data_IF_921076920958
#
_entry.id   IF_921076920958
#
_cell.length_a   1.000
_cell.length_b   1.000
_cell.length_c   1.000
_cell.angle_alpha   90.00
_cell.angle_beta   90.00
_cell.angle_gamma   90.00
#
_symmetry.space_group_name_H-M   'P 1'
#
loop_
_entity.id
_entity.type
_entity.pdbx_description
1 polymer ?
#
# COMPACT_ATOMS: atom_id res chain seq x y z
N UNK A 1 47.59 -1.68 -7.89
CA UNK A 1 47.36 -0.16 -8.20
C UNK A 1 46.75 0.19 -9.78
N UNK A 2 45.79 0.21 -9.55
CA UNK A 2 44.87 0.76 -10.96
C UNK A 2 44.01 1.66 -10.41
N UNK A 3 44.08 3.31 -10.77
CA UNK A 3 42.85 4.71 -10.47
C UNK A 3 42.24 4.34 -11.77
N UNK A 4 40.73 4.46 -10.94
CA UNK A 4 39.67 4.73 -12.01
C UNK A 4 39.51 6.21 -12.90
N UNK A 5 40.15 7.05 -13.42
CA UNK A 5 39.71 7.93 -14.05
C UNK A 5 39.09 7.84 -15.50
N UNK A 6 37.54 8.54 -15.06
CA UNK A 6 36.71 8.83 -16.77
C UNK A 6 35.95 9.62 -15.97
N UNK A 7 36.00 10.86 -15.70
CA UNK A 7 34.78 11.90 -15.63
C UNK A 7 35.53 12.21 -17.62
N UNK A 8 33.93 12.42 -18.09
CA UNK A 8 34.30 13.52 -19.68
C UNK A 8 33.19 12.79 -20.21
N UNK A 9 32.05 14.10 -19.97
CA UNK A 9 31.10 13.90 -21.53
C UNK A 9 30.74 13.14 -22.28
N UNK A 10 28.92 12.78 -22.40
CA UNK A 10 28.42 12.61 -23.62
C UNK A 10 27.29 12.57 -23.85
N UNK A 11 26.59 12.64 -24.70
CA UNK A 11 25.26 13.80 -24.86
C UNK A 11 23.87 13.53 -24.96
N UNK A 12 23.10 14.60 -24.61
CA UNK A 12 21.84 14.83 -24.53
C UNK A 12 20.73 13.71 -25.16
N UNK A 13 19.83 12.80 -24.91
CA UNK A 13 19.27 12.42 -25.64
C UNK A 13 18.22 13.14 -25.14
N UNK A 14 17.38 12.96 -26.75
CA UNK A 14 16.32 13.37 -27.15
C UNK A 14 14.89 12.68 -26.21
N UNK A 15 14.27 13.77 -25.69
CA UNK A 15 12.50 13.44 -24.91
C UNK A 15 12.28 12.74 -26.01
N UNK A 16 11.33 11.20 -26.13
CA UNK A 16 10.02 11.00 -26.92
C UNK A 16 9.21 11.48 -26.06
N UNK A 17 8.04 11.96 -26.34
CA UNK A 17 6.83 12.51 -25.16
C UNK A 17 6.00 11.35 -25.49
N UNK A 18 5.83 11.16 -24.59
CA UNK A 18 4.43 9.80 -24.79
C UNK A 18 3.05 10.44 -25.12
N UNK A 19 2.20 10.09 -25.57
CA UNK A 19 0.99 10.45 -25.82
C UNK A 19 -0.18 10.33 -24.78
N UNK A 20 -0.48 11.27 -24.47
CA UNK A 20 -1.96 10.97 -23.12
C UNK A 20 -2.68 10.17 -23.53
N UNK A 21 -2.93 9.23 -22.76
CA UNK A 21 -3.76 8.52 -22.37
C UNK A 21 -5.23 9.39 -22.45
N UNK A 22 -6.41 9.21 -23.42
CA UNK A 22 -7.68 10.08 -23.81
C UNK A 22 -7.88 9.37 -22.47
N UNK A 23 -9.57 9.90 -21.62
CA UNK A 23 -10.56 9.45 -21.01
C UNK A 23 -11.83 9.02 -21.63
N UNK A 24 -12.19 7.91 -21.17
CA UNK A 24 -13.79 7.27 -22.18
C UNK A 24 -14.61 8.27 -21.89
N UNK A 25 -15.70 8.25 -23.08
CA UNK A 25 -16.25 9.19 -23.09
C UNK A 25 -17.75 9.07 -21.79
N UNK A 26 -18.10 10.37 -21.30
CA UNK A 26 -18.87 10.35 -20.43
C UNK A 26 -20.33 9.89 -21.18
N UNK A 27 -21.37 9.37 -20.49
CA UNK A 27 -22.39 8.21 -20.46
C UNK A 27 -23.15 9.21 -20.48
N UNK A 28 -24.65 9.67 -21.81
CA UNK A 28 -25.14 10.48 -21.26
C UNK A 28 -26.58 9.82 -20.19
N UNK A 29 -26.48 11.45 -19.04
CA UNK A 29 -27.31 11.61 -18.32
C UNK A 29 -28.99 11.75 -19.18
N UNK A 30 -29.71 10.83 -19.15
CA UNK A 30 -31.45 11.07 -18.98
C UNK A 30 -31.95 9.14 -19.33
N UNK A 31 -32.62 8.84 -19.02
CA UNK A 31 -34.01 9.11 -18.65
C UNK A 31 -34.55 8.78 -17.30
N UNK A 32 -34.52 9.42 -16.38
CA UNK A 32 -35.71 9.22 -15.41
C UNK A 32 -36.89 10.09 -15.16
N UNK A 33 -37.58 9.82 -16.20
CA UNK A 33 -39.38 10.45 -15.92
C UNK A 33 -40.10 9.72 -15.09
N UNK A 34 -40.06 9.75 -13.90
CA UNK A 34 -41.17 9.43 -12.86
C UNK A 34 -42.60 10.68 -13.16
N UNK A 35 -43.41 9.80 -14.34
CA UNK A 35 -44.79 10.49 -14.59
C UNK A 35 -45.70 9.99 -13.71
N UNK A 36 -46.30 10.10 -12.17
CA UNK A 36 -46.79 10.17 -11.30
C UNK A 36 -48.43 10.46 -12.11
N UNK A 37 -49.32 9.58 -12.19
CA UNK A 37 -50.77 9.26 -11.83
C UNK A 37 -51.48 10.39 -13.08
N UNK A 38 -52.48 9.84 -13.60
CA UNK A 38 -53.74 9.91 -13.50
C UNK A 38 -54.32 9.47 -14.27
N UNK A 39 -55.87 8.84 -13.50
CA UNK A 39 -56.86 8.02 -13.47
C UNK A 39 -57.77 8.62 -15.08
N UNK A 40 -57.98 7.58 -15.33
CA UNK A 40 -59.42 7.63 -16.37
C UNK A 40 -59.46 6.21 -16.54
N UNK A 41 -60.07 5.03 -15.61
CA UNK A 41 -60.87 3.89 -16.60
C UNK A 41 -62.09 4.34 -16.70
N UNK A 42 -62.01 4.30 -17.94
CA UNK A 42 -63.65 4.02 -18.95
C UNK A 42 -63.87 2.93 -20.31
N UNK A 43 -63.73 1.85 -20.01
CA UNK A 43 -63.55 1.10 -21.46
C UNK A 43 -65.10 0.16 -20.87
N UNK A 44 -65.77 0.32 -21.45
CA UNK A 44 -67.32 -0.57 -21.21
C UNK A 44 -66.95 -2.05 -21.50
N UNK A 45 -66.59 -3.02 -21.09
CA UNK A 45 -66.16 -4.17 -21.35
C UNK A 45 -67.84 -5.04 -21.24
N UNK A 46 -68.61 -4.87 -22.36
CA UNK A 46 -69.87 -6.30 -21.87
C UNK A 46 -69.24 -7.54 -22.25
N UNK A 47 -69.62 -8.18 -21.33
CA UNK A 47 -69.37 -9.40 -21.17
C UNK A 47 -68.82 -10.53 -22.49
N UNK A 48 -67.61 -10.52 -22.53
CA UNK A 48 -67.30 -12.07 -23.15
C UNK A 48 -66.23 -12.42 -22.89
N UNK A 49 -66.79 -13.68 -21.48
CA UNK A 49 -65.89 -14.38 -20.79
C UNK A 49 -65.82 -16.04 -22.09
N UNK A 50 -64.88 -15.76 -22.68
CA UNK A 50 -64.19 -16.31 -23.13
C UNK A 50 -63.09 -17.54 -22.25
N UNK A 51 -63.70 -18.48 -21.54
CA UNK A 51 -63.13 -19.35 -20.65
C UNK A 51 -62.37 -19.78 -21.80
N UNK A 52 -60.91 -19.01 -22.79
CA UNK A 52 -59.96 -19.74 -23.31
C UNK A 52 -59.50 -20.67 -22.08
N UNK A 53 -60.20 -22.04 -22.07
CA UNK A 53 -59.82 -23.37 -21.27
C UNK A 53 -58.27 -23.50 -22.18
N UNK A 54 -57.17 -23.30 -21.84
CA UNK A 54 -56.00 -23.60 -22.40
C UNK A 54 -56.00 -25.21 -22.00
N UNK A 55 -55.36 -26.11 -23.49
CA UNK A 55 -55.63 -27.50 -23.18
C UNK A 55 -54.94 -27.95 -22.15
N UNK A 56 -54.88 -29.04 -21.31
CA UNK A 56 -54.53 -29.55 -20.34
C UNK A 56 -52.98 -29.38 -20.04
N UNK A 57 -52.20 -29.70 -21.22
CA UNK A 57 -50.80 -29.79 -21.15
C UNK A 57 -49.78 -28.35 -20.89
N UNK A 58 -50.53 -27.33 -21.81
CA UNK A 58 -50.27 -25.59 -21.48
C UNK A 58 -50.59 -25.38 -20.63
N UNK A 59 -51.52 -25.69 -19.64
CA UNK A 59 -51.69 -25.37 -17.89
C UNK A 59 -50.65 -26.22 -17.41
N UNK A 60 -50.01 -27.07 -17.53
CA UNK A 60 -49.15 -27.76 -16.62
C UNK A 60 -47.72 -27.29 -16.75
N UNK A 61 -47.50 -27.13 -18.54
CA UNK A 61 -46.40 -26.16 -18.77
C UNK A 61 -46.30 -25.16 -18.17
N UNK A 62 -46.94 -24.11 -18.15
CA UNK A 62 -47.12 -22.99 -17.05
C UNK A 62 -47.15 -22.82 -15.62
N UNK A 63 -47.79 -24.03 -15.20
CA UNK A 63 -47.44 -24.46 -13.32
C UNK A 63 -46.23 -24.98 -13.45
N UNK A 64 -45.22 -25.59 -14.30
CA UNK A 64 -43.72 -26.06 -13.88
C UNK A 64 -42.99 -24.78 -14.25
N UNK A 65 -43.18 -23.96 -15.07
CA UNK A 65 -42.67 -22.74 -15.71
C UNK A 65 -42.55 -21.56 -14.89
N UNK A 66 -43.47 -21.74 -13.66
CA UNK A 66 -43.81 -20.78 -12.39
C UNK A 66 -42.76 -21.55 -11.50
N UNK A 67 -43.03 -22.44 -11.21
CA UNK A 67 -41.80 -23.65 -10.31
C UNK A 67 -40.75 -23.51 -10.37
N UNK A 68 -40.35 -23.34 -11.63
CA UNK A 68 -38.88 -22.94 -11.84
C UNK A 68 -38.21 -21.80 -11.75
N UNK A 69 -38.82 -20.49 -12.12
CA UNK A 69 -38.77 -19.24 -11.77
C UNK A 69 -38.87 -19.08 -9.98
N UNK A 70 -40.30 -19.31 -9.51
CA UNK A 70 -39.99 -19.89 -7.66
C UNK A 70 -38.32 -20.15 -7.08
N UNK A 71 -38.56 -21.35 -7.68
CA UNK A 71 -37.05 -21.91 -7.70
C UNK A 71 -35.56 -21.66 -7.49
N UNK A 72 -35.62 -20.58 -8.58
CA UNK A 72 -34.11 -19.95 -9.06
C UNK A 72 -34.06 -18.58 -8.20
N UNK A 73 -35.54 -17.59 -8.16
CA UNK A 73 -35.72 -16.57 -7.22
C UNK A 73 -35.18 -17.34 -5.88
N UNK A 74 -35.66 -18.44 -5.13
CA UNK A 74 -35.07 -18.62 -3.52
C UNK A 74 -33.41 -19.03 -3.75
N UNK A 75 -33.08 -20.05 -4.93
CA UNK A 75 -31.45 -19.94 -4.66
C UNK A 75 -30.80 -18.96 -5.09
N UNK A 76 -31.25 -17.42 -5.91
CA UNK A 76 -30.83 -16.30 -5.61
C UNK A 76 -30.83 -15.56 -4.46
N UNK A 77 -31.64 -15.96 -3.80
CA UNK A 77 -32.01 -15.46 -1.90
C UNK A 77 -30.82 -16.08 -1.64
N UNK A 78 -31.04 -17.56 -1.90
CA UNK A 78 -29.96 -17.96 -0.79
C UNK A 78 -28.66 -17.86 -1.37
N UNK A 79 -27.99 -17.52 -1.98
CA UNK A 79 -27.23 -16.98 -2.36
C UNK A 79 -26.39 -15.61 -2.08
N UNK A 80 -27.21 -15.21 -1.99
CA UNK A 80 -27.63 -13.51 -1.41
C UNK A 80 -27.27 -13.80 -0.01
N UNK A 81 -27.73 -14.66 0.66
CA UNK A 81 -27.85 -14.73 1.91
C UNK A 81 -26.19 -14.91 2.37
N UNK A 82 -25.78 -16.00 1.89
CA UNK A 82 -24.74 -16.87 1.70
C UNK A 82 -23.48 -16.12 1.75
N UNK A 83 -23.77 -14.68 0.22
CA UNK A 83 -22.80 -13.84 0.09
C UNK A 83 -23.10 -12.49 1.98
N UNK A 84 -23.77 -12.45 1.76
CA UNK A 84 -24.23 -11.43 3.18
C UNK A 84 -23.91 -12.26 4.48
N UNK A 85 -23.57 -13.31 4.45
CA UNK A 85 -23.18 -13.92 5.84
C UNK A 85 -21.66 -13.83 5.61
N UNK A 86 -20.78 -13.93 4.47
CA UNK A 86 -19.65 -14.26 4.53
C UNK A 86 -18.92 -12.51 4.29
N UNK A 87 -19.99 -11.50 3.79
CA UNK A 87 -19.52 -10.11 3.75
C UNK A 87 -19.51 -9.83 5.37
N UNK A 88 -20.86 -10.35 6.29
CA UNK A 88 -20.95 -10.47 7.47
C UNK A 88 -20.00 -11.71 8.66
N UNK A 89 -19.22 -12.73 8.09
CA UNK A 89 -18.16 -12.75 8.48
C UNK A 89 -17.74 -12.32 9.80
N UNK A 90 -17.06 -12.67 11.19
CA UNK A 90 -17.62 -12.27 12.02
C UNK A 90 -16.17 -10.95 11.35
N UNK A 91 -17.28 -9.79 12.14
CA UNK A 91 -16.39 -8.30 12.00
C UNK A 91 -15.70 -8.86 13.65
N UNK A 92 -14.15 -9.10 13.17
CA UNK A 92 -13.12 -9.52 14.79
C UNK A 92 -13.12 -8.34 14.86
N UNK A 93 -14.31 -8.05 16.79
CA UNK A 93 -14.07 -6.77 17.17
C UNK A 93 -12.50 -6.11 17.35
N UNK A 94 -12.82 -5.67 16.54
CA UNK A 94 -11.88 -4.34 16.14
C UNK A 94 -13.04 -3.57 16.89
N UNK A 95 -12.85 -2.82 17.74
CA UNK A 95 -13.43 -1.46 18.20
C UNK A 95 -13.18 -0.60 16.78
N UNK A 96 -14.11 -0.46 15.96
CA UNK A 96 -13.99 0.46 14.96
C UNK A 96 -13.32 1.80 15.28
N UNK A 97 -12.04 1.96 15.82
CA UNK A 97 -11.10 2.82 16.08
C UNK A 97 -11.37 3.87 14.88
N UNK A 98 -11.77 4.82 14.89
CA UNK A 98 -11.90 5.78 13.62
C UNK A 98 -10.60 6.25 12.81
N UNK A 99 -10.54 6.44 11.98
CA UNK A 99 -9.33 6.80 11.17
C UNK A 99 -9.08 7.87 11.11
N UNK A 100 -8.74 8.75 12.12
CA UNK A 100 -8.45 9.96 12.71
C UNK A 100 -7.78 9.42 14.04
N UNK A 101 -8.26 8.31 15.05
CA UNK A 101 -7.80 8.13 16.07
C UNK A 101 -6.83 7.18 15.71
N UNK A 102 -6.62 6.34 15.02
CA UNK A 102 -5.88 5.50 14.72
C UNK A 102 -4.71 6.32 13.84
N UNK A 103 -5.00 7.24 12.99
CA UNK A 103 -3.95 8.46 12.71
C UNK A 103 -2.94 9.16 14.03
N UNK A 104 -3.91 9.69 14.99
CA UNK A 104 -3.48 10.66 16.00
C UNK A 104 -2.44 9.07 17.03
N UNK A 105 -2.70 8.00 17.21
CA UNK A 105 -2.09 7.41 17.63
C UNK A 105 -0.93 6.91 17.20
N UNK A 106 -0.87 6.26 15.52
CA UNK A 106 0.42 6.31 14.75
C UNK A 106 1.49 7.56 14.64
N UNK A 107 1.14 8.95 15.33
CA UNK A 107 1.75 9.16 15.51
C UNK A 107 2.30 10.04 16.78
N UNK A 108 1.23 9.42 17.71
CA UNK A 108 1.46 9.92 19.19
C UNK A 108 3.27 8.71 19.09
N UNK A 109 3.06 7.25 18.65
CA UNK A 109 3.59 6.07 18.88
C UNK A 109 5.40 6.31 18.15
N UNK A 110 5.33 7.12 16.93
CA UNK A 110 5.77 7.74 16.12
C UNK A 110 6.75 8.35 16.85
N UNK A 111 6.14 9.65 17.38
CA UNK A 111 7.34 10.73 18.36
C UNK A 111 7.48 10.40 19.69
N UNK A 112 6.96 9.11 20.00
CA UNK A 112 7.76 8.51 21.27
C UNK A 112 8.72 7.44 20.73
N UNK A 113 8.90 6.91 19.55
CA UNK A 113 9.92 6.51 18.90
C UNK A 113 11.65 7.08 18.57
N UNK A 114 10.96 8.66 17.80
CA UNK A 114 11.82 9.82 17.89
C UNK A 114 12.20 10.50 19.09
N UNK A 115 11.67 10.37 19.64
CA UNK A 115 12.20 11.04 21.68
C UNK A 115 13.12 10.25 21.74
N UNK A 116 12.62 8.81 21.91
CA UNK A 116 13.36 7.71 22.83
C UNK A 116 14.45 7.54 21.91
N UNK A 117 15.14 7.64 20.76
CA UNK A 117 15.79 7.02 19.65
C UNK A 117 17.24 8.92 19.72
N UNK A 118 16.40 9.92 20.27
CA UNK A 118 16.80 11.37 20.39
C UNK A 118 17.70 11.22 22.06
N UNK A 119 16.97 10.65 22.72
CA UNK A 119 17.68 10.58 24.08
C UNK A 119 18.64 9.08 24.13
N UNK A 120 18.67 8.52 23.07
CA UNK A 120 19.54 7.80 23.33
C UNK A 120 18.93 6.76 23.37
N UNK A 121 18.08 6.15 24.02
CA UNK A 121 17.28 4.91 24.24
C UNK A 121 17.03 4.25 23.54
N UNK A 122 17.89 3.48 22.55
CA UNK A 122 17.67 2.88 21.50
C UNK A 122 16.42 1.73 21.28
N UNK A 123 16.71 0.99 22.72
CA UNK A 123 15.77 -0.27 22.92
C UNK A 123 14.59 0.03 22.90
N UNK A 124 14.01 1.18 23.82
CA UNK A 124 12.53 1.99 23.80
C UNK A 124 12.41 2.79 23.12
N UNK A 125 13.17 2.92 21.78
CA UNK A 125 13.28 3.61 20.70
C UNK A 125 12.51 2.29 19.34
N UNK A 126 13.28 1.56 19.65
CA UNK A 126 12.99 0.15 18.51
C UNK A 126 11.37 -0.41 19.08
N UNK A 127 11.11 -0.26 20.06
CA UNK A 127 9.65 -1.22 20.67
C UNK A 127 8.50 -0.15 20.10
N UNK A 128 8.74 1.23 20.08
CA UNK A 128 7.63 1.67 19.86
C UNK A 128 7.48 2.13 18.20
N UNK A 129 8.61 1.65 17.59
CA UNK A 129 8.56 1.59 15.93
C UNK A 129 7.63 0.05 15.35
N UNK A 130 8.42 -0.47 16.33
CA UNK A 130 7.40 -2.20 16.50
C UNK A 130 6.30 -2.16 16.52
N UNK A 131 5.93 -1.54 17.44
CA UNK A 131 4.27 -0.97 18.23
C UNK A 131 3.49 -0.53 16.72
N UNK A 132 4.20 0.41 16.23
CA UNK A 132 3.19 1.38 15.02
C UNK A 132 3.33 0.10 13.74
N UNK A 133 4.72 -0.91 13.01
CA UNK A 133 4.62 -1.49 12.31
C UNK A 133 3.84 -2.10 12.66
N UNK A 134 3.37 -2.86 13.42
CA UNK A 134 2.46 -4.33 14.19
C UNK A 134 1.39 -3.65 14.23
N UNK A 135 0.51 -2.35 14.36
CA UNK A 135 -0.64 -1.91 14.40
C UNK A 135 -1.11 -1.15 13.14
N UNK A 136 -0.32 -0.58 12.50
CA UNK A 136 -0.50 0.14 11.51
C UNK A 136 0.16 0.08 9.99
N UNK A 137 -0.17 -1.47 9.75
CA UNK A 137 0.33 -1.80 8.70
C UNK A 137 -0.49 -0.83 7.08
N UNK A 138 -1.49 -0.56 7.23
CA UNK A 138 -2.39 0.12 5.93
C UNK A 138 -1.69 1.65 5.81
N UNK A 139 -1.45 2.06 6.34
CA UNK A 139 -0.80 3.35 6.42
C UNK A 139 0.42 3.83 5.79
N UNK A 140 0.51 4.71 4.81
CA UNK A 140 1.48 5.39 4.05
C UNK A 140 2.63 5.28 4.91
N UNK A 141 2.29 5.95 6.19
CA UNK A 141 3.75 6.66 6.89
C UNK A 141 4.48 5.65 7.33
N UNK A 142 3.42 4.51 8.11
CA UNK A 142 4.73 3.13 8.53
C UNK A 142 5.92 3.04 7.91
N UNK A 143 5.94 3.16 6.77
CA UNK A 143 6.96 3.36 6.36
C UNK A 143 8.56 3.62 6.85
N UNK A 144 7.75 5.35 7.76
CA UNK A 144 9.22 5.64 8.10
C UNK A 144 9.56 5.17 8.90
N UNK A 145 8.60 4.22 9.87
CA UNK A 145 8.73 3.66 11.16
C UNK A 145 9.60 2.23 10.93
N UNK A 146 9.25 1.58 9.49
CA UNK A 146 9.84 0.61 9.14
C UNK A 146 11.30 0.62 8.75
N UNK A 147 11.88 2.20 7.81
CA UNK A 147 13.27 2.81 8.07
C UNK A 147 14.04 2.81 9.72
N UNK A 148 13.24 3.27 10.62
CA UNK A 148 13.38 3.64 11.58
C UNK A 148 14.10 2.42 12.60
N UNK A 149 12.75 1.87 12.75
CA UNK A 149 13.47 0.78 13.13
C UNK A 149 14.44 -0.34 12.64
N UNK A 150 14.55 -0.27 11.37
CA UNK A 150 15.40 -1.23 10.44
C UNK A 150 17.26 -0.17 11.18
N UNK A 151 17.09 0.82 11.14
CA UNK A 151 18.74 1.44 11.73
C UNK A 151 18.98 1.37 13.52
N UNK A 152 17.68 1.11 13.94
CA UNK A 152 17.57 0.89 15.39
C UNK A 152 18.11 -0.81 15.50
N UNK A 153 17.40 -1.43 14.45
CA UNK A 153 18.32 -2.54 14.62
C UNK A 153 19.78 -3.00 14.45
N UNK A 154 20.14 -2.20 13.79
CA UNK A 154 21.74 -2.61 13.49
C UNK A 154 22.18 -1.13 14.57
N UNK A 155 22.08 -0.37 14.94
CA UNK A 155 22.37 0.10 16.36
C UNK A 155 22.14 -0.68 17.47
N UNK A 156 21.43 -1.66 17.84
CA UNK A 156 21.53 -2.44 19.16
C UNK A 156 22.11 -3.58 18.85
N UNK A 157 22.93 -3.99 17.35
CA UNK A 157 23.45 -5.21 17.31
C UNK A 157 22.84 -6.35 16.42
N UNK A 158 21.14 -6.25 15.73
CA UNK A 158 20.79 -7.37 15.16
C UNK A 158 20.94 -7.09 13.92
N UNK A 159 22.36 -6.98 13.09
CA UNK A 159 22.63 -6.56 12.38
C UNK A 159 21.96 -7.54 10.72
N UNK A 160 22.26 -8.82 11.00
CA UNK A 160 21.08 -9.21 9.73
C UNK A 160 19.77 -8.91 9.80
N UNK A 161 18.75 -8.74 10.71
CA UNK A 161 17.64 -8.22 10.91
C UNK A 161 17.92 -6.68 10.51
N UNK A 162 18.37 -6.29 10.13
CA UNK A 162 18.85 -4.71 9.62
C UNK A 162 18.77 -4.55 8.52
N UNK A 163 19.81 -5.51 7.91
CA UNK A 163 19.94 -5.71 6.65
C UNK A 163 18.97 -6.50 5.66
N UNK A 164 18.30 -7.51 6.10
CA UNK A 164 17.23 -7.95 5.92
C UNK A 164 16.23 -7.11 5.20
N UNK A 165 15.61 -6.17 6.53
CA UNK A 165 14.65 -5.12 6.65
C UNK A 165 15.06 -3.51 5.49
N UNK A 166 16.47 -3.39 5.35
CA UNK A 166 16.98 -2.78 4.48
C UNK A 166 16.63 -2.68 3.13
N UNK A 167 16.73 -4.40 2.75
CA UNK A 167 16.64 -5.19 1.47
C UNK A 167 15.54 -5.14 1.06
N UNK A 168 14.30 -5.38 2.08
CA UNK A 168 12.94 -5.79 1.91
C UNK A 168 12.09 -3.82 1.70
N UNK A 169 12.92 -3.15 2.32
CA UNK A 169 12.56 -1.45 1.93
C UNK A 169 13.16 -0.85 0.81
N UNK A 170 14.53 -1.69 0.34
CA UNK A 170 15.00 -1.06 -0.94
C UNK A 170 13.93 -1.36 -2.19
N UNK A 171 13.27 -2.61 -1.84
CA UNK A 171 12.03 -3.29 -2.60
C UNK A 171 10.88 -2.12 -3.23
N UNK A 172 10.81 -2.01 -1.84
CA UNK A 172 8.85 -1.45 -1.47
C UNK A 172 8.97 -0.40 -1.52
N UNK A 173 10.44 0.88 -1.48
CA UNK A 173 10.35 2.21 -1.68
C UNK A 173 11.42 3.12 -2.80
N UNK A 174 11.38 2.33 -3.84
CA UNK A 174 12.10 2.03 -5.35
C UNK A 174 12.83 4.04 -4.81
N UNK A 175 13.58 4.10 -5.29
CA UNK A 175 13.94 5.69 -5.42
C UNK A 175 14.47 6.41 -4.19
N UNK A 176 13.88 5.53 -2.79
CA UNK A 176 14.29 6.18 -1.46
C UNK A 176 15.63 6.52 -0.67
N UNK A 177 16.51 7.72 -1.37
CA UNK A 177 17.76 7.72 -1.49
C UNK A 177 18.45 7.60 -0.05
N UNK A 178 17.75 7.60 1.34
CA UNK A 178 17.68 7.31 2.54
C UNK A 178 18.38 5.64 2.52
N UNK A 179 16.97 5.08 2.00
CA UNK A 179 17.52 3.18 2.09
C UNK A 179 18.52 2.62 1.88
N UNK A 180 18.87 2.99 0.59
CA UNK A 180 20.11 2.64 -0.08
C UNK A 180 21.12 3.58 0.57
N UNK A 181 21.09 4.46 0.70
CA UNK A 181 22.60 5.38 1.45
C UNK A 181 23.02 4.19 3.04
N UNK A 182 22.21 3.85 3.77
CA UNK A 182 22.05 3.24 5.03
C UNK A 182 22.92 1.65 4.38
N UNK A 183 21.85 1.12 3.32
CA UNK A 183 22.01 -0.06 2.84
C UNK A 183 23.56 -0.65 2.71
N UNK A 184 24.21 0.66 1.93
CA UNK A 184 25.67 0.94 1.26
C UNK A 184 26.24 0.83 2.66
N UNK A 185 26.15 2.05 3.85
CA UNK A 185 26.52 1.74 5.00
C UNK A 185 27.63 0.42 5.73
N UNK A 186 26.22 -0.50 6.13
CA UNK A 186 25.83 -1.32 6.34
C UNK A 186 26.10 -2.66 5.36
N UNK A 187 26.07 -2.67 4.58
CA UNK A 187 26.80 -3.60 3.53
C UNK A 187 28.55 -3.80 3.48
N UNK A 188 28.92 -2.16 3.05
CA UNK A 188 30.31 -2.36 3.25
C UNK A 188 31.07 -2.37 4.55
N UNK A 189 30.33 -2.34 5.71
CA UNK A 189 30.85 -2.71 6.88
C UNK A 189 31.00 -4.30 7.88
N UNK A 190 30.10 -4.39 7.14
CA UNK A 190 29.38 -5.99 7.77
C UNK A 190 29.56 -7.04 6.66
N UNK A 191 29.50 -6.74 5.68
CA UNK A 191 29.54 -7.85 4.40
C UNK A 191 30.67 -7.74 3.46
N UNK A 192 31.63 -7.78 4.00
CA UNK A 192 32.66 -7.20 3.02
C UNK A 192 32.81 -8.03 1.69
N UNK A 193 32.24 -9.54 1.34
CA UNK A 193 32.06 -10.01 0.35
C UNK A 193 30.75 -9.13 -0.94
N UNK A 194 29.90 -8.81 -0.16
CA UNK A 194 29.09 -7.64 -0.58
C UNK A 194 29.68 -6.67 -1.66
N UNK A 195 30.34 -6.08 -1.51
CA UNK A 195 31.17 -5.06 -1.82
C UNK A 195 30.45 -4.16 -3.16
N UNK A 196 30.29 -5.32 -4.11
CA UNK A 196 29.82 -4.62 -5.55
C UNK A 196 28.39 -4.39 -5.19
N UNK A 197 27.63 -4.87 -4.13
CA UNK A 197 26.09 -4.67 -3.73
C UNK A 197 26.41 -3.22 -2.88
N UNK A 198 27.06 -2.84 -2.24
CA UNK A 198 27.41 -1.85 -1.26
C UNK A 198 27.31 -0.27 -2.46
N UNK A 199 28.39 -0.76 -3.45
CA UNK A 199 28.51 0.55 -4.25
C UNK A 199 27.39 0.27 -5.47
N UNK A 200 26.91 -0.21 -5.70
CA UNK A 200 25.85 0.11 -6.68
C UNK A 200 24.58 0.52 -5.56
N UNK A 201 24.22 -0.04 -4.59
CA UNK A 201 23.52 0.90 -3.87
C UNK A 201 23.91 2.04 -3.54
N UNK A 202 25.01 2.57 -2.85
CA UNK A 202 25.87 3.77 -3.34
C UNK A 202 25.01 4.68 -4.42
N UNK A 203 25.62 4.55 -5.27
CA UNK A 203 25.57 5.08 -6.98
C UNK A 203 23.87 5.47 -6.73
N UNK A 204 23.04 4.39 -6.46
CA UNK A 204 21.28 4.93 -7.00
C UNK A 204 21.05 5.43 -5.64
N UNK A 205 21.89 5.82 -4.42
CA UNK A 205 21.73 6.88 -3.30
C UNK A 205 22.11 8.24 -3.90
N UNK A 206 23.65 8.71 -4.55
CA UNK A 206 23.90 9.82 -4.91
C UNK A 206 23.00 10.45 -5.94
N UNK A 207 22.15 9.31 -7.16
CA UNK A 207 21.75 10.14 -8.55
C UNK A 207 20.04 10.29 -7.62
N UNK A 208 19.79 10.03 -6.27
CA UNK A 208 18.70 10.74 -5.98
C UNK A 208 18.92 11.95 -4.95
N UNK A 209 19.77 11.48 -3.94
CA UNK A 209 19.79 13.02 -3.31
C UNK A 209 21.72 12.57 -3.01
N UNK A 210 22.59 12.96 -3.47
CA UNK A 210 23.87 13.91 -3.55
C UNK A 210 24.40 14.53 -1.66
N UNK A 211 23.08 14.78 -0.99
CA UNK A 211 23.59 15.16 -0.07
C UNK A 211 24.17 13.62 1.24
N UNK A 212 24.08 12.48 0.83
CA UNK A 212 24.34 11.35 1.68
C UNK A 212 25.99 11.66 1.88
N UNK A 213 26.54 11.98 0.78
CA UNK A 213 27.95 12.52 0.92
C UNK A 213 28.38 13.45 1.96
N UNK A 214 27.90 14.05 2.34
CA UNK A 214 28.37 14.85 3.26
C UNK A 214 27.24 14.58 4.94
N UNK A 215 28.46 13.59 5.58
CA UNK A 215 28.03 13.22 7.12
C UNK A 215 27.90 14.51 7.84
N UNK A 216 28.37 15.65 7.74
CA UNK A 216 27.30 16.49 8.71
C UNK A 216 26.05 16.98 8.29
N UNK A 217 25.54 16.71 7.02
CA UNK A 217 24.66 16.81 6.39
C UNK A 217 23.56 16.01 6.95
N UNK A 218 23.95 14.57 6.97
CA UNK A 218 23.26 13.21 6.71
C UNK A 218 22.56 13.58 9.01
N UNK A 219 23.58 13.98 9.65
CA UNK A 219 23.42 13.72 11.02
C UNK A 219 22.65 15.21 11.75
N UNK A 220 22.96 16.31 10.73
CA UNK A 220 21.74 17.18 11.06
C UNK A 220 20.21 16.85 10.37
N UNK A 221 20.05 16.19 9.46
CA UNK A 221 18.66 15.70 8.76
C UNK A 221 17.80 14.54 9.24
N UNK A 222 19.09 13.67 9.13
CA UNK A 222 18.25 11.84 9.05
C UNK A 222 18.15 11.56 10.51
N UNK A 223 18.81 12.31 11.86
CA UNK A 223 18.65 11.81 12.73
C UNK A 223 19.48 10.16 12.93
N UNK A 224 20.43 9.91 12.27
CA UNK A 224 21.03 8.15 12.04
C UNK A 224 21.58 7.76 13.41
N UNK A 225 21.78 6.78 13.81
CA UNK A 225 22.09 6.47 15.29
C UNK A 225 23.53 6.11 14.99
N UNK A 226 24.22 6.33 15.90
CA UNK A 226 25.49 6.59 16.03
C UNK A 226 26.89 5.29 15.11
N UNK A 227 26.09 4.18 15.69
CA UNK A 227 26.85 3.20 15.04
C UNK A 227 26.44 3.07 13.53
N UNK A 228 25.35 3.37 13.10
CA UNK A 228 25.38 3.84 11.50
C UNK A 228 26.20 4.78 10.56
N UNK A 229 26.27 6.14 11.66
CA UNK A 229 26.82 7.22 10.67
C UNK A 229 28.44 6.51 11.06
N UNK A 230 29.20 5.78 12.06
CA UNK A 230 30.30 5.47 12.00
C UNK A 230 30.72 4.44 10.92
N UNK A 231 29.20 3.57 10.50
CA UNK A 231 29.53 3.22 8.93
C UNK A 231 29.82 3.64 8.11
N UNK A 232 28.57 4.61 7.86
CA UNK A 232 29.22 5.78 6.76
C UNK A 232 30.73 6.30 6.39
N UNK A 233 31.17 6.56 7.33
CA UNK A 233 32.11 7.29 7.55
C UNK A 233 33.19 6.28 7.06
N UNK A 234 33.51 5.20 7.82
CA UNK A 234 34.17 3.76 7.12
C UNK A 234 33.63 3.75 5.64
N UNK A 235 32.39 3.73 5.44
CA UNK A 235 32.26 3.51 3.75
C UNK A 235 32.87 5.00 3.06
N UNK A 236 32.48 6.15 3.23
CA UNK A 236 33.12 7.76 2.75
C UNK A 236 34.93 7.49 2.93
N UNK A 237 34.97 7.15 3.26
CA UNK A 237 36.83 6.95 3.66
C UNK A 237 37.60 5.91 3.72
N UNK A 238 36.86 4.66 2.99
CA UNK A 238 37.59 3.80 2.89
C UNK A 238 38.64 2.91 3.50
N UNK A 239 37.87 2.78 4.95
CA UNK A 239 38.49 2.53 6.16
C UNK A 239 38.64 1.18 6.35
#
# INVERSE_FOLDING_TARGET
MTACRACLMGPARQAHSIPALQPPPARPAAWWQSSSLSRATGICLAGLVVTAQLPPPAVASVLHASEVLQQRAQALEELAARYQARSAAPQLRYQEESVPQRLARLQQLTAEGSAAAAAGNYAAALAAYDSVVKQFPDFATTEYARLSRALLLYQLGRTSDAILQLEDLEVALRGYSEVHAALAAVLYTERPALLDQAETQWEIAMEFNPKFSDPSWVAANKHWPPRLMTALDRFLNLK
#
